data_IF_509782217653
#
_entry.id   IF_509782217653
#
_cell.length_a   1.000
_cell.length_b   1.000
_cell.length_c   1.000
_cell.angle_alpha   90.00
_cell.angle_beta   90.00
_cell.angle_gamma   90.00
#
_symmetry.space_group_name_H-M   'P 1'
#
loop_
_entity.id
_entity.type
_entity.pdbx_description
1 polymer ?
#
# COMPACT_ATOMS: atom_id res chain seq x y z
N UNK A 1 -2.71 11.65 -35.68
CA UNK A 1 -2.79 10.47 -34.89
C UNK A 1 -1.30 10.31 -34.19
N UNK A 2 -0.34 10.32 -34.79
CA UNK A 2 0.97 10.45 -34.22
C UNK A 2 1.28 11.38 -33.25
N UNK A 3 0.66 12.88 -33.43
CA UNK A 3 1.00 14.24 -32.95
C UNK A 3 -0.01 13.85 -31.42
N UNK A 4 -0.65 13.05 -31.47
CA UNK A 4 -1.52 12.82 -30.30
C UNK A 4 -0.88 12.39 -29.38
N UNK A 5 -0.52 11.02 -29.95
CA UNK A 5 0.42 10.15 -28.96
C UNK A 5 1.97 10.63 -28.70
N UNK A 6 2.60 11.19 -29.22
CA UNK A 6 4.12 11.93 -28.50
C UNK A 6 3.30 12.95 -27.79
N UNK A 7 2.20 13.84 -27.83
CA UNK A 7 2.12 14.64 -26.56
C UNK A 7 1.40 14.19 -25.57
N UNK A 8 1.10 12.87 -25.49
CA UNK A 8 0.78 11.81 -24.37
C UNK A 8 1.91 11.48 -23.63
N UNK A 9 2.97 10.97 -23.96
CA UNK A 9 4.22 10.05 -23.97
C UNK A 9 5.05 11.36 -23.51
N UNK A 10 5.12 12.72 -23.98
CA UNK A 10 5.49 13.59 -22.89
C UNK A 10 5.33 14.42 -21.94
N UNK A 11 3.79 13.73 -21.74
CA UNK A 11 2.41 14.55 -20.46
C UNK A 11 3.32 13.77 -19.25
N UNK A 12 3.65 12.39 -19.23
CA UNK A 12 3.66 11.09 -18.39
C UNK A 12 4.71 11.60 -17.72
N UNK A 13 6.24 11.66 -17.91
CA UNK A 13 7.09 12.10 -17.30
C UNK A 13 6.78 13.33 -16.51
N UNK A 14 6.01 14.28 -16.64
CA UNK A 14 5.75 15.94 -16.30
C UNK A 14 4.86 15.09 -14.69
N UNK A 15 3.81 14.33 -15.01
CA UNK A 15 3.11 13.62 -14.03
C UNK A 15 3.56 13.04 -13.13
N UNK A 16 4.80 12.54 -13.50
CA UNK A 16 5.57 11.43 -12.69
C UNK A 16 6.26 12.39 -11.54
N UNK A 17 6.89 13.40 -11.97
CA UNK A 17 7.83 14.47 -11.30
C UNK A 17 6.91 15.18 -10.46
N UNK A 18 5.88 15.77 -10.82
CA UNK A 18 4.63 15.95 -9.80
C UNK A 18 4.32 15.67 -8.87
N UNK A 19 3.84 14.28 -9.58
CA UNK A 19 3.47 13.18 -8.07
C UNK A 19 4.47 12.55 -7.06
N UNK A 20 5.84 12.46 -8.18
CA UNK A 20 7.05 12.27 -6.83
C UNK A 20 7.46 13.40 -5.78
N UNK A 21 7.14 14.48 -5.76
CA UNK A 21 6.99 16.04 -5.33
C UNK A 21 5.83 16.51 -4.65
N UNK A 22 4.68 15.76 -5.15
CA UNK A 22 3.28 16.03 -3.80
C UNK A 22 3.63 14.58 -2.95
N UNK A 23 4.03 13.80 -2.87
CA UNK A 23 4.05 12.65 -2.12
C UNK A 23 5.73 12.09 -1.28
N UNK A 24 6.17 13.43 -1.84
CA UNK A 24 7.37 12.94 -0.79
C UNK A 24 7.47 13.22 0.13
N UNK A 25 6.17 13.81 1.22
CA UNK A 25 6.36 13.52 2.94
C UNK A 25 5.77 11.81 3.31
N UNK A 26 5.84 10.81 2.25
CA UNK A 26 5.17 9.81 2.58
C UNK A 26 6.27 9.29 2.64
N UNK A 27 7.55 9.54 2.60
CA UNK A 27 9.08 9.28 2.28
C UNK A 27 9.72 9.72 3.83
N UNK A 28 9.45 10.13 4.45
CA UNK A 28 9.86 11.49 5.54
C UNK A 28 9.76 10.16 6.99
N UNK A 29 10.85 10.39 7.52
CA UNK A 29 10.77 9.38 8.98
C UNK A 29 9.87 9.79 9.73
N UNK A 30 9.34 11.04 9.82
CA UNK A 30 8.76 11.39 10.86
C UNK A 30 7.35 11.82 10.22
N UNK A 31 6.57 11.28 9.01
CA UNK A 31 5.50 10.78 8.25
C UNK A 31 4.74 10.24 9.58
N UNK A 32 3.42 11.29 9.97
CA UNK A 32 2.42 10.64 10.85
C UNK A 32 1.48 10.07 9.96
N UNK A 33 1.47 8.59 10.40
CA UNK A 33 0.92 7.10 9.92
C UNK A 33 -0.50 6.96 10.54
N UNK A 34 -0.39 7.13 12.07
CA UNK A 34 -1.48 7.21 12.88
C UNK A 34 -2.92 7.31 12.65
N UNK A 35 -2.91 8.79 11.54
CA UNK A 35 -4.00 9.26 11.40
C UNK A 35 -5.27 8.46 10.87
N UNK A 36 -5.98 8.45 11.50
CA UNK A 36 -7.09 7.35 10.48
C UNK A 36 -7.40 5.91 10.44
N UNK A 37 -7.28 5.61 9.22
CA UNK A 37 -7.18 3.52 9.42
C UNK A 37 -5.89 3.60 8.85
N UNK A 38 -4.95 4.16 9.26
CA UNK A 38 -3.94 4.18 9.09
C UNK A 38 -3.06 2.75 9.47
N UNK A 39 -3.51 3.12 11.00
CA UNK A 39 -2.96 1.38 11.74
C UNK A 39 -3.79 0.31 11.40
N UNK A 40 -5.07 0.65 11.27
CA UNK A 40 -5.69 -0.78 11.01
C UNK A 40 -5.22 -1.63 9.76
N UNK A 41 -5.08 -0.59 8.31
CA UNK A 41 -4.30 -1.32 7.79
C UNK A 41 -2.75 -2.17 7.88
N UNK A 42 -1.60 -1.45 9.16
CA UNK A 42 -0.98 -1.95 9.33
C UNK A 42 -0.91 -3.65 10.17
N UNK A 43 -1.63 -2.62 10.92
CA UNK A 43 -2.29 -4.44 11.54
C UNK A 43 -2.87 -5.59 10.73
N UNK A 44 -3.45 -4.88 10.18
CA UNK A 44 -3.77 -6.73 8.93
C UNK A 44 -3.49 -6.86 7.91
N UNK A 45 -2.34 -6.06 7.67
CA UNK A 45 -1.10 -6.82 6.81
C UNK A 45 -0.44 -7.17 8.30
N UNK A 46 0.35 -7.00 8.95
CA UNK A 46 1.43 -7.76 9.70
C UNK A 46 -0.07 -9.33 10.41
N UNK A 47 -0.97 -8.93 10.60
CA UNK A 47 -1.55 -10.31 10.78
C UNK A 47 -1.93 -11.29 9.62
N UNK A 48 -2.04 -10.67 8.28
CA UNK A 48 -2.20 -11.19 7.20
C UNK A 48 -0.51 -11.94 6.96
N UNK A 49 0.46 -11.78 6.89
CA UNK A 49 1.70 -12.19 6.91
C UNK A 49 1.86 -13.41 7.99
N UNK A 50 1.46 -13.04 9.09
CA UNK A 50 1.60 -13.60 10.39
C UNK A 50 0.70 -15.03 9.58
N UNK A 51 -0.31 -15.09 10.19
CA UNK A 51 -0.92 -15.71 9.38
C UNK A 51 -0.41 -16.92 8.07
N UNK A 52 -0.04 -16.34 7.35
CA UNK A 52 0.46 -16.61 5.68
C UNK A 52 2.23 -17.43 6.09
N UNK A 53 3.05 -16.75 7.71
CA UNK A 53 3.81 -17.75 7.56
C UNK A 53 3.86 -18.46 8.58
N UNK A 54 2.62 -18.98 9.31
CA UNK A 54 2.54 -20.16 10.43
C UNK A 54 1.60 -21.01 9.55
N UNK A 55 1.26 -20.78 8.46
CA UNK A 55 0.23 -21.92 7.51
C UNK A 55 -1.27 -21.76 8.21
N UNK A 56 -1.41 -20.77 8.78
CA UNK A 56 -2.98 -20.42 9.11
C UNK A 56 -3.93 -19.48 7.67
N UNK A 57 -5.12 -20.07 8.35
CA UNK A 57 -5.75 -19.35 6.97
C UNK A 57 -5.94 -17.85 7.57
N UNK A 58 -5.31 -17.44 5.98
CA UNK A 58 -5.62 -15.47 5.98
C UNK A 58 -6.83 -15.04 5.66
N UNK A 59 -7.55 -15.77 5.44
CA UNK A 59 -8.94 -14.97 5.69
C UNK A 59 -9.61 -14.48 6.98
N UNK A 60 -8.97 -15.53 8.09
CA UNK A 60 -9.56 -15.63 9.56
C UNK A 60 -8.18 -15.35 9.83
N UNK A 61 -8.21 -13.76 10.48
CA UNK A 61 -7.12 -13.47 11.37
C UNK A 61 -7.05 -13.69 12.66
N UNK A 62 -6.79 -15.00 13.27
CA UNK A 62 -6.89 -15.37 14.34
C UNK A 62 -6.43 -14.52 15.43
N UNK A 63 -4.94 -13.83 14.72
CA UNK A 63 -4.63 -12.95 16.22
C UNK A 63 -5.34 -11.63 16.46
N UNK A 64 -6.24 -11.25 15.62
CA UNK A 64 -7.05 -10.13 15.88
C UNK A 64 -8.11 -10.27 16.85
N UNK A 65 -8.93 -9.53 17.16
CA UNK A 65 -9.84 -9.29 18.42
C UNK A 65 -9.41 -9.86 19.53
N UNK A 66 -8.33 -10.10 20.45
CA UNK A 66 -7.87 -11.14 21.53
C UNK A 66 -7.96 -12.50 21.25
N UNK A 67 -7.60 -13.09 19.93
CA UNK A 67 -7.54 -14.57 19.52
C UNK A 67 -8.76 -14.86 19.11
N UNK A 68 -9.51 -14.05 19.15
CA UNK A 68 -11.02 -14.45 18.47
C UNK A 68 -11.10 -14.82 16.85
N UNK A 69 -10.35 -13.67 16.51
CA UNK A 69 -10.01 -13.54 15.05
C UNK A 69 -11.25 -12.72 14.46
N UNK A 70 -10.65 -12.21 13.23
CA UNK A 70 -11.39 -11.58 12.51
C UNK A 70 -11.74 -11.91 11.20
N UNK A 71 -12.56 -12.08 10.39
CA UNK A 71 -12.56 -12.57 9.10
C UNK A 71 -12.55 -11.06 7.83
N UNK A 72 -11.38 -10.20 8.49
CA UNK A 72 -11.22 -9.04 7.38
C UNK A 72 -10.90 -9.11 6.16
N UNK A 73 -10.46 -10.15 5.88
CA UNK A 73 -9.81 -10.10 4.67
C UNK A 73 -10.97 -10.97 3.63
N UNK A 74 -12.22 -11.73 4.33
CA UNK A 74 -13.20 -12.20 3.22
C UNK A 74 -13.91 -10.93 2.98
N UNK A 75 -14.20 -9.41 3.70
CA UNK A 75 -15.22 -8.38 3.60
C UNK A 75 -14.57 -7.60 2.96
N UNK A 76 -13.34 -7.15 3.13
CA UNK A 76 -11.92 -6.32 2.28
C UNK A 76 -11.34 -7.09 1.53
N UNK A 77 -10.90 -6.55 0.55
CA UNK A 77 -10.26 -7.44 -0.37
C UNK A 77 -8.47 -7.64 0.02
N UNK A 78 -8.00 -8.19 0.24
CA UNK A 78 -6.73 -8.53 -0.01
C UNK A 78 -5.23 -7.76 -0.23
N UNK A 79 -5.94 -7.01 -1.39
CA UNK A 79 -4.76 -6.67 -1.99
C UNK A 79 -3.79 -5.35 -1.75
N UNK A 80 -5.06 -4.59 -0.98
CA UNK A 80 -3.95 -3.47 -0.17
C UNK A 80 -2.53 -4.51 0.98
N UNK A 81 -3.27 -5.44 1.72
CA UNK A 81 -2.58 -5.75 2.44
C UNK A 81 -1.47 -6.55 2.09
N UNK A 82 -1.76 -7.36 0.61
CA UNK A 82 -0.43 -7.98 0.00
C UNK A 82 0.59 -7.06 -0.52
N UNK A 83 -0.35 -6.07 -0.66
CA UNK A 83 0.72 -4.74 -1.72
C UNK A 83 1.71 -4.24 -0.51
N UNK A 84 1.38 -3.76 1.02
CA UNK A 84 2.04 -3.52 2.24
C UNK A 84 2.84 -4.73 2.07
N UNK A 85 2.88 -5.80 2.38
CA UNK A 85 3.96 -6.91 2.68
C UNK A 85 5.12 -7.09 1.49
N UNK A 86 4.17 -7.34 0.36
CA UNK A 86 5.36 -6.71 -0.61
C UNK A 86 6.39 -5.37 -0.42
N UNK A 87 5.88 -5.17 -0.41
CA UNK A 87 6.57 -3.55 0.35
C UNK A 87 7.45 -3.83 1.31
N UNK A 88 6.87 -4.24 2.47
CA UNK A 88 7.69 -4.70 3.67
C UNK A 88 8.98 -5.46 2.71
N UNK A 89 8.59 -6.50 2.35
CA UNK A 89 9.73 -6.92 2.07
C UNK A 89 11.05 -6.58 1.48
N UNK A 90 10.82 -5.02 0.67
CA UNK A 90 11.30 -4.77 0.64
C UNK A 90 12.24 -3.53 1.28
N UNK A 91 11.66 -3.19 1.84
CA UNK A 91 11.90 -2.48 2.90
C UNK A 91 12.39 -2.73 4.78
N UNK A 92 11.89 -4.09 4.81
CA UNK A 92 12.10 -4.83 6.27
C UNK A 92 11.19 -4.14 7.61
N UNK A 93 10.41 -3.42 7.32
CA UNK A 93 9.58 -2.49 7.94
C UNK A 93 8.37 -2.74 7.62
N UNK A 94 7.10 -3.02 8.18
CA UNK A 94 5.81 -2.26 8.02
C UNK A 94 5.38 -1.34 7.93
N UNK A 95 5.69 -0.72 8.76
CA UNK A 95 5.43 1.14 8.73
C UNK A 95 6.19 1.62 7.56
N UNK A 96 7.07 1.25 7.11
CA UNK A 96 7.87 1.99 5.90
C UNK A 96 7.41 1.09 4.62
N UNK A 97 7.12 -0.43 4.83
CA UNK A 97 6.07 -0.59 3.71
C UNK A 97 5.04 -0.33 3.44
N UNK A 98 3.97 -0.15 4.52
CA UNK A 98 2.78 0.80 4.22
C UNK A 98 2.84 2.04 3.50
N UNK A 99 3.91 2.57 3.74
CA UNK A 99 4.61 4.22 3.26
C UNK A 99 4.91 3.97 1.08
N UNK A 100 5.36 3.16 1.35
CA UNK A 100 5.68 2.92 0.23
C UNK A 100 4.60 2.07 -0.54
N UNK A 101 3.93 1.63 -0.18
CA UNK A 101 2.49 1.21 -0.79
C UNK A 101 1.47 2.31 -1.03
N UNK A 102 1.59 3.19 -0.43
CA UNK A 102 0.89 4.60 -0.57
C UNK A 102 1.76 5.53 -1.68
N UNK A 103 2.95 5.61 -1.32
CA UNK A 103 3.55 6.68 -2.32
C UNK A 103 3.46 5.63 -3.88
N UNK A 104 3.48 4.34 -3.74
CA UNK A 104 3.79 3.50 -5.41
C UNK A 104 1.97 3.78 -6.00
N UNK A 105 0.73 3.55 -4.74
CA UNK A 105 -0.45 3.44 -4.96
C UNK A 105 -0.82 5.14 -5.69
N UNK A 106 -0.46 6.48 -5.36
CA UNK A 106 -0.57 7.59 -5.93
C UNK A 106 -0.12 7.52 -6.98
N UNK A 107 1.31 7.09 -7.41
CA UNK A 107 2.06 6.86 -8.70
C UNK A 107 1.48 6.39 -10.27
N UNK A 108 0.87 5.24 -9.80
CA UNK A 108 0.15 4.04 -10.32
C UNK A 108 -1.40 4.83 -11.07
N UNK A 109 -2.33 5.65 -9.41
CA UNK A 109 -3.08 5.90 -9.97
C UNK A 109 -3.29 7.19 -11.27
N UNK A 110 -2.18 8.11 -10.78
CA UNK A 110 -2.10 8.92 -11.80
C UNK A 110 -1.57 8.80 -13.26
N UNK A 111 -1.04 7.51 -13.43
CA UNK A 111 -0.63 7.27 -14.72
C UNK A 111 -1.74 6.36 -15.55
N UNK A 112 -2.52 6.10 -14.24
CA UNK A 112 -3.58 5.18 -15.41
C UNK A 112 -4.90 6.55 -16.09
N UNK A 113 -4.54 7.80 -15.40
CA UNK A 113 -5.88 9.22 -15.68
C UNK A 113 -5.21 10.05 -16.98
N UNK A 114 -3.65 9.34 -17.16
CA UNK A 114 -2.70 9.87 -18.53
C UNK A 114 -3.48 9.49 -19.34
#
# INVERSE_FOLDING_TARGET
MIKKILKKYNTIPIIIIVSLFISQPLLWKNFDIYYDDGIQHIARAISTYTSIKNSTNPTVLSNLTNGFGYSWNLFYGPLSSILIIICRLITSNFINGYKLALFLGVQLSRIKHV
#
